data_IF_547349733993
#
_entry.id   IF_547349733993
#
_cell.length_a   1.000
_cell.length_b   1.000
_cell.length_c   1.000
_cell.angle_alpha   90.00
_cell.angle_beta   90.00
_cell.angle_gamma   90.00
#
_symmetry.space_group_name_H-M   'P 1'
#
loop_
_entity.id
_entity.type
_entity.pdbx_description
1 polymer ?
#
# COMPACT_ATOMS: atom_id res chain seq x y z
N UNK A 8 8.50 14.62 7.46
CA UNK A 8 9.90 14.21 7.58
C UNK A 8 10.01 12.72 7.93
N UNK A 9 9.00 12.22 8.63
CA UNK A 9 9.00 10.82 9.06
C UNK A 9 8.22 9.94 8.08
N UNK A 10 7.32 10.56 7.34
CA UNK A 10 6.41 9.82 6.48
C UNK A 10 7.15 9.20 5.29
N UNK A 11 8.07 9.96 4.72
CA UNK A 11 8.90 9.48 3.62
C UNK A 11 9.54 8.14 3.97
N UNK A 12 9.97 8.00 5.22
CA UNK A 12 10.68 6.81 5.66
C UNK A 12 9.71 5.65 5.90
N UNK A 13 8.50 5.98 6.34
CA UNK A 13 7.44 4.99 6.46
C UNK A 13 7.02 4.46 5.09
N UNK A 14 7.04 5.33 4.10
CA UNK A 14 6.72 4.94 2.72
C UNK A 14 7.77 3.99 2.17
N UNK A 15 9.04 4.29 2.45
CA UNK A 15 10.14 3.39 2.09
C UNK A 15 10.01 2.05 2.79
N UNK A 16 9.61 2.09 4.06
CA UNK A 16 9.38 0.88 4.84
C UNK A 16 8.28 0.02 4.20
N UNK A 17 7.25 0.69 3.69
CA UNK A 17 6.14 -0.01 3.03
C UNK A 17 6.61 -0.70 1.76
N UNK A 18 7.55 -0.06 1.06
CA UNK A 18 8.15 -0.67 -0.12
C UNK A 18 8.88 -1.96 0.23
N UNK A 19 9.63 -1.93 1.33
CA UNK A 19 10.29 -3.12 1.84
C UNK A 19 9.28 -4.23 2.13
N UNK A 20 8.21 -3.88 2.84
CA UNK A 20 7.19 -4.85 3.21
C UNK A 20 6.56 -5.50 1.98
N UNK A 21 6.28 -4.68 0.97
CA UNK A 21 5.67 -5.17 -0.27
C UNK A 21 6.65 -6.04 -1.05
N UNK A 22 7.91 -5.62 -1.10
CA UNK A 22 8.95 -6.39 -1.77
C UNK A 22 9.05 -7.80 -1.19
N UNK A 23 8.84 -7.91 0.11
CA UNK A 23 9.00 -9.18 0.81
C UNK A 23 7.74 -10.04 0.69
N UNK A 24 6.59 -9.38 0.60
CA UNK A 24 5.31 -10.07 0.56
C UNK A 24 5.07 -10.73 -0.79
N UNK A 25 5.07 -9.92 -1.84
CA UNK A 25 4.75 -10.40 -3.18
C UNK A 25 5.99 -10.45 -4.06
N UNK A 26 7.16 -10.35 -3.44
CA UNK A 26 8.41 -10.70 -4.10
C UNK A 26 8.66 -9.82 -5.32
N UNK A 27 8.19 -8.57 -5.24
CA UNK A 27 8.52 -7.57 -6.25
C UNK A 27 9.73 -6.75 -5.83
N UNK A 28 10.28 -6.00 -6.78
CA UNK A 28 11.39 -5.10 -6.50
C UNK A 28 10.89 -3.68 -6.22
N UNK A 29 11.80 -2.82 -5.76
CA UNK A 29 11.44 -1.45 -5.44
C UNK A 29 10.96 -0.70 -6.67
N UNK A 30 11.51 -1.06 -7.82
CA UNK A 30 11.16 -0.40 -9.09
C UNK A 30 9.74 -0.73 -9.50
N UNK A 31 9.17 -1.78 -8.90
CA UNK A 31 7.83 -2.23 -9.23
C UNK A 31 6.81 -1.68 -8.24
N UNK A 32 7.24 -0.76 -7.40
CA UNK A 32 6.37 -0.16 -6.40
C UNK A 32 6.28 1.36 -6.56
N UNK A 33 5.05 1.87 -6.55
CA UNK A 33 4.84 3.32 -6.59
C UNK A 33 4.01 3.78 -5.41
N UNK A 34 4.55 4.72 -4.63
CA UNK A 34 3.85 5.27 -3.48
C UNK A 34 3.83 6.79 -3.51
N UNK A 35 2.64 7.36 -3.37
CA UNK A 35 2.48 8.81 -3.41
C UNK A 35 1.20 9.24 -2.69
N UNK A 36 1.23 10.44 -2.12
CA UNK A 36 0.06 10.99 -1.45
C UNK A 36 -0.61 12.06 -2.30
N UNK A 37 -1.93 12.14 -2.21
CA UNK A 37 -2.69 13.19 -2.88
C UNK A 37 -3.73 13.80 -1.95
N UNK A 38 -3.96 15.10 -2.10
CA UNK A 38 -4.89 15.82 -1.25
C UNK A 38 -6.34 15.53 -1.66
N UNK A 39 -7.08 14.90 -0.76
CA UNK A 39 -8.51 14.67 -0.98
C UNK A 39 -9.36 15.49 -0.01
N UNK A 40 -9.91 16.58 -0.50
CA UNK A 40 -10.64 17.52 0.35
C UNK A 40 -9.73 18.12 1.41
N UNK A 41 -10.17 18.04 2.66
CA UNK A 41 -9.40 18.60 3.78
C UNK A 41 -8.44 17.56 4.36
N UNK A 42 -8.39 16.39 3.73
CA UNK A 42 -7.52 15.32 4.19
C UNK A 42 -6.60 14.85 3.07
N UNK A 43 -5.65 13.98 3.42
CA UNK A 43 -4.74 13.41 2.44
C UNK A 43 -4.98 11.91 2.28
N UNK A 44 -4.70 11.39 1.10
CA UNK A 44 -4.79 9.96 0.85
C UNK A 44 -3.47 9.39 0.38
N UNK A 45 -2.99 8.36 1.07
CA UNK A 45 -1.79 7.63 0.66
C UNK A 45 -2.14 6.49 -0.28
N UNK A 46 -1.49 6.47 -1.44
CA UNK A 46 -1.81 5.49 -2.48
C UNK A 46 -0.57 4.66 -2.85
N UNK A 47 -0.74 3.35 -2.87
CA UNK A 47 0.33 2.45 -3.28
C UNK A 47 -0.08 1.62 -4.49
N UNK A 48 0.85 1.46 -5.44
CA UNK A 48 0.61 0.65 -6.62
C UNK A 48 1.74 -0.34 -6.85
N UNK A 49 1.38 -1.62 -6.92
CA UNK A 49 2.38 -2.68 -7.07
C UNK A 49 2.12 -3.50 -8.32
N UNK A 50 3.12 -3.59 -9.20
CA UNK A 50 3.01 -4.40 -10.40
C UNK A 50 3.28 -5.87 -10.10
N UNK A 51 2.29 -6.72 -10.39
CA UNK A 51 2.40 -8.14 -10.13
C UNK A 51 2.48 -8.95 -11.42
N UNK B 8 -4.90 -17.65 -2.48
CA UNK B 8 -5.24 -18.13 -1.14
C UNK B 8 -4.33 -17.50 -0.09
N UNK B 9 -3.11 -17.17 -0.49
CA UNK B 9 -2.13 -16.60 0.42
C UNK B 9 -2.12 -15.07 0.34
N UNK B 10 -2.58 -14.55 -0.79
CA UNK B 10 -2.49 -13.12 -1.06
C UNK B 10 -3.43 -12.33 -0.16
N UNK B 11 -4.63 -12.85 0.03
CA UNK B 11 -5.61 -12.23 0.91
C UNK B 11 -5.02 -11.95 2.27
N UNK B 12 -4.19 -12.86 2.77
CA UNK B 12 -3.61 -12.75 4.10
C UNK B 12 -2.46 -11.74 4.11
N UNK B 13 -1.73 -11.67 3.00
CA UNK B 13 -0.71 -10.65 2.84
C UNK B 13 -1.32 -9.25 2.78
N UNK B 14 -2.49 -9.15 2.18
CA UNK B 14 -3.22 -7.89 2.11
C UNK B 14 -3.67 -7.44 3.49
N UNK B 15 -4.16 -8.39 4.29
CA UNK B 15 -4.51 -8.12 5.68
C UNK B 15 -3.29 -7.70 6.49
N UNK B 16 -2.16 -8.35 6.22
CA UNK B 16 -0.90 -8.01 6.87
C UNK B 16 -0.50 -6.57 6.55
N UNK B 17 -0.73 -6.16 5.30
CA UNK B 17 -0.42 -4.81 4.87
C UNK B 17 -1.28 -3.79 5.60
N UNK B 18 -2.53 -4.16 5.87
CA UNK B 18 -3.42 -3.31 6.65
C UNK B 18 -2.88 -3.09 8.06
N UNK B 19 -2.38 -4.16 8.68
CA UNK B 19 -1.73 -4.07 9.97
C UNK B 19 -0.55 -3.11 9.93
N UNK B 20 0.31 -3.28 8.92
CA UNK B 20 1.50 -2.46 8.78
C UNK B 20 1.14 -0.98 8.66
N UNK B 21 0.12 -0.70 7.86
CA UNK B 21 -0.33 0.68 7.64
C UNK B 21 -0.96 1.25 8.90
N UNK B 22 -1.75 0.45 9.59
CA UNK B 22 -2.37 0.86 10.85
C UNK B 22 -1.32 1.30 11.86
N UNK B 23 -0.18 0.63 11.84
CA UNK B 23 0.87 0.88 12.82
C UNK B 23 1.74 2.06 12.40
N UNK B 24 1.88 2.26 11.09
CA UNK B 24 2.74 3.30 10.57
C UNK B 24 2.12 4.68 10.72
N UNK B 25 0.94 4.86 10.15
CA UNK B 25 0.29 6.16 10.14
C UNK B 25 -0.91 6.18 11.07
N UNK B 26 -1.01 5.18 11.94
CA UNK B 26 -1.91 5.23 13.08
C UNK B 26 -3.36 5.36 12.64
N UNK B 27 -3.67 4.77 11.48
CA UNK B 27 -5.06 4.66 11.03
C UNK B 27 -5.66 3.33 11.45
N UNK B 28 -6.98 3.22 11.34
CA UNK B 28 -7.68 1.98 11.62
C UNK B 28 -7.91 1.17 10.35
N UNK B 29 -8.36 -0.07 10.51
CA UNK B 29 -8.59 -0.95 9.37
C UNK B 29 -9.67 -0.39 8.46
N UNK B 30 -10.63 0.31 9.04
CA UNK B 30 -11.74 0.89 8.28
C UNK B 30 -11.27 2.02 7.39
N UNK B 31 -10.07 2.53 7.66
CA UNK B 31 -9.52 3.64 6.91
C UNK B 31 -8.55 3.15 5.83
N UNK B 32 -8.54 1.84 5.61
CA UNK B 32 -7.66 1.25 4.61
C UNK B 32 -8.45 0.47 3.56
N UNK B 33 -8.14 0.72 2.29
CA UNK B 33 -8.74 -0.04 1.20
C UNK B 33 -7.68 -0.69 0.33
N UNK B 34 -7.77 -2.02 0.18
CA UNK B 34 -6.83 -2.76 -0.64
C UNK B 34 -7.55 -3.66 -1.64
N UNK B 35 -7.17 -3.54 -2.90
CA UNK B 35 -7.81 -4.32 -3.96
C UNK B 35 -6.89 -4.45 -5.17
N UNK B 36 -7.03 -5.56 -5.88
CA UNK B 36 -6.25 -5.79 -7.10
C UNK B 36 -7.10 -5.58 -8.35
N UNK B 37 -6.48 -5.07 -9.40
CA UNK B 37 -7.13 -4.92 -10.69
C UNK B 37 -6.25 -5.42 -11.83
N UNK B 38 -6.87 -6.00 -12.85
CA UNK B 38 -6.13 -6.55 -13.98
C UNK B 38 -5.66 -5.44 -14.92
N UNK B 39 -4.35 -5.28 -15.03
CA UNK B 39 -3.77 -4.34 -15.99
C UNK B 39 -3.03 -5.06 -17.10
N UNK B 40 -3.67 -5.16 -18.26
CA UNK B 40 -3.13 -5.93 -19.37
C UNK B 40 -3.01 -7.40 -19.01
N UNK B 41 -1.82 -7.96 -19.21
CA UNK B 41 -1.57 -9.37 -18.93
C UNK B 41 -1.07 -9.56 -17.50
N UNK B 42 -1.03 -8.47 -16.74
CA UNK B 42 -0.57 -8.52 -15.36
C UNK B 42 -1.62 -7.94 -14.41
N UNK B 43 -1.37 -8.08 -13.11
CA UNK B 43 -2.26 -7.53 -12.10
C UNK B 43 -1.57 -6.40 -11.34
N UNK B 44 -2.36 -5.45 -10.85
CA UNK B 44 -1.85 -4.37 -10.01
C UNK B 44 -2.53 -4.34 -8.66
N UNK B 45 -1.73 -4.38 -7.60
CA UNK B 45 -2.25 -4.23 -6.24
C UNK B 45 -2.28 -2.77 -5.82
N UNK B 46 -3.45 -2.31 -5.37
CA UNK B 46 -3.65 -0.91 -5.05
C UNK B 46 -4.09 -0.74 -3.59
N UNK B 47 -3.42 0.15 -2.87
CA UNK B 47 -3.79 0.46 -1.50
C UNK B 47 -4.15 1.94 -1.35
N UNK B 48 -5.21 2.21 -0.59
CA UNK B 48 -5.64 3.58 -0.32
C UNK B 48 -5.85 3.81 1.17
N UNK B 49 -5.15 4.79 1.72
CA UNK B 49 -5.22 5.07 3.15
C UNK B 49 -5.68 6.50 3.41
N UNK B 50 -6.75 6.64 4.18
CA UNK B 50 -7.24 7.96 4.56
C UNK B 50 -6.45 8.54 5.72
N UNK B 51 -5.84 9.70 5.50
CA UNK B 51 -5.02 10.35 6.51
C UNK B 51 -5.67 11.63 7.01
#
# INVERSE_FOLDING_TARGET
AQEGQTPDYLPTLRKELMEVLSKYVNVSLDNIRISQEKQDGMDVLELNITLPEQKKVLEHHHHHH
AQEGQTPDYLPTLRKELMEVLSKYVNVSLDNIRISQEKQDGMDVLELNITLPEQKKVLEHHHHHH
#
